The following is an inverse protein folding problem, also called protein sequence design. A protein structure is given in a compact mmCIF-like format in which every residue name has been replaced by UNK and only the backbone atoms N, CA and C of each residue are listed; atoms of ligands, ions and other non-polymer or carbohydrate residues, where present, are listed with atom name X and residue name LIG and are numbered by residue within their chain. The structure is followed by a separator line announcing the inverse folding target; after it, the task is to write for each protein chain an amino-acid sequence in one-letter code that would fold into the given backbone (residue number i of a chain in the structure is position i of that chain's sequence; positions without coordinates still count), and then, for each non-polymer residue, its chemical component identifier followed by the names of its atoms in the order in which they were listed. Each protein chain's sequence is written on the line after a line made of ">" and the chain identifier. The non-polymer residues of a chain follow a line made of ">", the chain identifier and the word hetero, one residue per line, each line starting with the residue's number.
data_IF_903811893599
#
_entry.id   IF_903811893599
#
_cell.length_a   1.000
_cell.length_b   1.000
_cell.length_c   1.000
_cell.angle_alpha   90.00
_cell.angle_beta   90.00
_cell.angle_gamma   90.00
#
_symmetry.space_group_name_H-M   'P 1'
#
loop_
_entity.id
_entity.type
_entity.pdbx_description
1 polymer ?
#
# COMPACT_ATOMS: atom_id res chain seq x y z
N UNK A 1 -20.07 59.88 -15.87
CA UNK A 1 -19.00 59.64 -16.21
C UNK A 1 -18.32 58.82 -15.31
N UNK A 2 -18.21 59.53 -13.51
CA UNK A 2 -17.45 58.70 -12.72
C UNK A 2 -18.31 57.37 -11.85
N UNK A 3 -19.48 57.08 -12.10
CA UNK A 3 -19.86 56.39 -11.33
C UNK A 3 -20.41 55.07 -13.02
N UNK A 4 -20.18 55.44 -13.71
CA UNK A 4 -19.96 54.39 -15.17
C UNK A 4 -18.74 53.97 -14.82
N UNK A 5 -17.73 54.54 -14.56
CA UNK A 5 -16.16 53.72 -14.83
C UNK A 5 -16.46 52.87 -13.38
N UNK A 6 -17.19 53.20 -12.52
CA UNK A 6 -17.11 52.12 -10.82
C UNK A 6 -17.89 50.89 -11.46
N UNK A 7 -18.69 51.22 -11.76
CA UNK A 7 -19.79 50.25 -12.40
C UNK A 7 -19.25 49.30 -13.23
N UNK A 8 -18.38 49.75 -14.00
CA UNK A 8 -17.38 48.45 -15.59
C UNK A 8 -16.30 48.24 -15.19
N UNK A 9 -15.22 48.76 -13.75
CA UNK A 9 -14.21 48.19 -13.12
C UNK A 9 -15.47 46.95 -12.31
N UNK A 10 -16.05 47.48 -11.31
CA UNK A 10 -16.67 46.09 -10.67
C UNK A 10 -17.00 45.12 -11.18
N UNK A 11 -17.93 45.19 -12.02
CA UNK A 11 -17.90 43.99 -13.19
C UNK A 11 -16.94 43.59 -13.66
N UNK A 12 -15.68 44.65 -14.47
CA UNK A 12 -14.23 43.13 -14.34
C UNK A 12 -13.73 42.61 -13.79
N UNK A 13 -13.95 43.21 -12.01
CA UNK A 13 -13.17 42.73 -11.28
C UNK A 13 -13.83 41.23 -10.85
N UNK A 14 -15.86 41.22 -10.97
CA UNK A 14 -16.26 39.90 -10.76
C UNK A 14 -15.94 39.10 -11.78
N UNK A 15 -16.09 39.47 -12.80
CA UNK A 15 -15.56 38.59 -14.29
C UNK A 15 -14.41 37.95 -14.01
N UNK A 16 -12.97 38.70 -13.55
CA UNK A 16 -12.10 38.17 -13.12
C UNK A 16 -11.62 37.59 -11.99
N UNK A 17 -12.82 37.67 -11.01
CA UNK A 17 -12.71 36.62 -9.80
C UNK A 17 -14.02 35.40 -10.14
N UNK A 18 -14.65 35.47 -11.14
CA UNK A 18 -15.33 34.12 -11.81
C UNK A 18 -14.73 33.46 -12.45
N UNK A 19 -13.74 33.74 -13.41
CA UNK A 19 -12.82 33.53 -14.45
C UNK A 19 -11.33 33.06 -13.66
N UNK A 20 -10.63 33.45 -13.43
CA UNK A 20 -9.98 32.55 -12.27
C UNK A 20 -10.62 32.15 -11.08
N UNK A 21 -11.21 31.25 -11.94
CA UNK A 21 -11.57 29.60 -11.20
C UNK A 21 -10.40 29.16 -10.13
N UNK A 22 -11.32 29.65 -8.74
CA UNK A 22 -10.90 28.58 -7.95
C UNK A 22 -9.60 27.73 -7.93
N UNK A 23 -8.42 28.49 -7.47
CA UNK A 23 -7.21 28.07 -7.66
C UNK A 23 -6.91 26.26 -6.86
N UNK A 24 -7.77 25.31 -7.43
CA UNK A 24 -7.23 24.26 -7.30
C UNK A 24 -5.79 23.61 -6.63
N UNK A 25 -5.23 23.78 -5.77
CA UNK A 25 -3.44 23.69 -5.73
C UNK A 25 -3.57 22.90 -4.68
N UNK A 26 -3.09 22.00 -4.90
CA UNK A 26 -2.17 20.68 -3.87
C UNK A 26 -0.92 20.71 -3.43
N UNK A 27 -0.64 20.60 -1.88
CA UNK A 27 0.68 20.81 -1.60
C UNK A 27 0.52 18.95 -0.95
N UNK A 28 1.84 18.46 -1.11
CA UNK A 28 2.03 16.92 -1.25
C UNK A 28 2.97 17.04 0.03
N UNK A 29 2.97 16.66 0.98
CA UNK A 29 4.13 15.68 1.93
C UNK A 29 5.05 15.09 1.04
N UNK A 30 6.64 15.74 0.44
CA UNK A 30 7.16 15.52 -0.31
C UNK A 30 7.96 14.29 0.68
N UNK A 31 8.29 14.25 2.01
CA UNK A 31 9.28 13.83 2.44
C UNK A 31 8.19 11.89 2.31
N UNK A 32 7.23 11.46 2.65
CA UNK A 32 6.59 10.36 2.63
C UNK A 32 6.80 9.94 1.42
N UNK A 33 6.61 11.02 0.08
CA UNK A 33 6.57 10.13 -1.16
C UNK A 33 8.41 9.52 -0.83
N UNK A 34 9.26 10.67 -0.88
CA UNK A 34 11.06 10.18 -1.19
C UNK A 34 11.03 9.02 -0.01
N UNK A 35 10.56 8.98 0.76
CA UNK A 35 10.99 7.69 2.37
C UNK A 35 10.31 6.57 1.48
N UNK A 36 8.97 6.74 0.65
CA UNK A 36 8.35 5.57 -0.13
C UNK A 36 8.89 5.16 -1.31
N UNK A 37 9.98 5.87 -1.89
CA UNK A 37 10.54 5.70 -2.78
C UNK A 37 11.85 4.98 -2.52
N UNK A 38 12.43 5.33 -1.56
CA UNK A 38 13.76 4.89 -1.61
C UNK A 38 13.61 3.35 -0.46
N UNK A 39 12.52 3.56 0.43
CA UNK A 39 12.06 2.53 1.58
C UNK A 39 11.08 1.81 1.63
N UNK A 40 9.97 2.42 1.07
CA UNK A 40 8.65 1.37 0.79
C UNK A 40 8.88 0.95 -0.38
N UNK A 41 8.10 -0.52 -0.04
CA UNK A 41 7.72 -1.64 -0.81
C UNK A 41 7.69 -2.82 0.15
N UNK A 42 7.87 -4.03 -0.49
CA UNK A 42 7.56 -5.55 -0.01
C UNK A 42 8.99 -6.00 0.36
N UNK A 43 9.14 -6.49 1.99
CA UNK A 43 10.61 -6.62 1.82
C UNK A 43 10.06 -8.63 2.45
N UNK A 44 11.10 -9.23 1.29
CA UNK A 44 11.10 -10.55 1.60
C UNK A 44 12.09 -11.75 2.49
N UNK A 45 11.57 -12.04 3.49
CA UNK A 45 12.68 -12.68 4.03
C UNK A 45 13.07 -14.01 3.85
N UNK A 46 12.57 -14.69 2.90
CA UNK A 46 13.03 -16.05 2.34
C UNK A 46 12.55 -16.05 1.19
N UNK A 47 13.51 -16.10 -0.49
CA UNK A 47 13.09 -16.05 -1.54
C UNK A 47 12.70 -17.14 -1.88
N UNK A 48 13.19 -18.40 -1.83
CA UNK A 48 12.86 -19.53 -1.83
C UNK A 48 11.39 -19.68 -1.87
N UNK A 49 11.39 -19.55 -0.59
CA UNK A 49 10.03 -19.51 0.09
C UNK A 49 9.04 -18.89 -0.81
N UNK A 50 9.08 -17.83 -0.82
CA UNK A 50 8.49 -16.84 -1.89
C UNK A 50 8.23 -17.20 -3.36
N UNK A 51 9.36 -17.61 -4.01
CA UNK A 51 9.07 -18.10 -5.49
C UNK A 51 8.36 -19.38 -5.69
N UNK A 52 8.78 -20.45 -4.20
CA UNK A 52 7.93 -21.43 -4.40
C UNK A 52 6.48 -20.99 -4.50
N UNK A 53 5.49 -20.18 -3.34
CA UNK A 53 4.44 -19.46 -3.42
C UNK A 53 3.97 -19.19 -4.62
N UNK A 54 4.57 -18.28 -5.55
CA UNK A 54 4.50 -17.74 -6.94
C UNK A 54 4.16 -18.79 -7.75
N UNK A 55 4.77 -20.23 -7.50
CA UNK A 55 4.65 -21.23 -8.64
C UNK A 55 3.11 -21.76 -8.15
N UNK A 56 3.32 -22.07 -6.74
CA UNK A 56 1.53 -22.66 -6.39
C UNK A 56 0.77 -22.05 -6.56
N UNK A 57 0.75 -20.78 -6.48
CA UNK A 57 -0.46 -19.59 -7.20
C UNK A 57 -0.58 -19.64 -8.49
N UNK A 58 0.12 -19.70 -9.51
CA UNK A 58 0.43 -19.57 -11.12
C UNK A 58 -0.37 -20.92 -11.31
N UNK A 59 0.39 -22.18 -10.95
CA UNK A 59 -0.42 -23.97 -10.74
C UNK A 59 -2.01 -23.48 -10.65
N UNK A 60 -2.15 -23.03 -9.27
CA UNK A 60 -3.62 -22.90 -9.05
C UNK A 60 -4.39 -22.30 -9.75
N UNK A 61 -4.25 -20.74 -9.83
CA UNK A 61 -4.96 -20.00 -11.39
C UNK A 61 -5.06 -20.52 -12.48
N UNK A 62 -4.38 -21.12 -13.12
CA UNK A 62 -3.86 -22.28 -14.11
C UNK A 62 -5.25 -23.40 -13.76
N UNK A 63 -5.17 -24.11 -12.86
CA UNK A 63 -6.24 -25.39 -12.52
C UNK A 63 -7.66 -24.71 -12.36
N UNK A 64 -7.76 -23.28 -11.72
CA UNK A 64 -9.03 -22.97 -11.96
C UNK A 64 -9.66 -22.51 -12.75
N UNK A 65 -9.09 -21.88 -14.11
CA UNK A 65 -8.85 -21.79 -15.03
C UNK A 65 -9.68 -23.01 -15.72
N UNK A 66 -9.71 -24.26 -15.93
CA UNK A 66 -9.95 -25.33 -16.46
C UNK A 66 -11.55 -25.72 -15.73
N UNK A 67 -12.23 -24.95 -14.35
CA UNK A 67 -13.06 -25.76 -13.90
C UNK A 67 -13.91 -24.53 -14.59
N UNK A 68 -15.05 -25.78 -14.79
CA UNK A 68 -16.09 -25.07 -15.85
C UNK A 68 -16.96 -23.93 -15.09
N UNK A 69 -17.92 -22.72 -14.75
CA UNK A 69 -18.34 -22.53 -13.79
C UNK A 69 -19.90 -22.92 -13.61
N UNK A 70 -20.13 -23.92 -14.83
CA UNK A 70 -21.50 -24.66 -14.58
C UNK A 70 -21.80 -26.06 -13.84
N UNK A 71 -20.09 -26.55 -13.77
CA UNK A 71 -20.21 -27.99 -12.72
C UNK A 71 -20.67 -27.94 -11.82
N UNK A 72 -21.30 -28.94 -11.61
CA UNK A 72 -22.24 -29.26 -10.11
C UNK A 72 -21.51 -29.19 -9.02
N UNK A 73 -19.59 -29.51 -9.03
CA UNK A 73 -19.16 -29.76 -8.29
C UNK A 73 -18.19 -28.71 -7.86
N UNK A 74 -18.30 -27.27 -8.63
CA UNK A 74 -17.58 -26.44 -9.02
C UNK A 74 -17.11 -25.84 -7.15
N UNK A 75 -17.59 -25.55 -6.55
CA UNK A 75 -17.49 -25.17 -5.22
C UNK A 75 -16.41 -26.42 -4.58
N UNK A 76 -16.88 -27.38 -4.48
CA UNK A 76 -15.84 -28.33 -3.57
C UNK A 76 -14.53 -28.36 -4.62
N UNK A 77 -14.13 -28.53 -6.18
CA UNK A 77 -13.16 -28.57 -6.71
C UNK A 77 -12.68 -27.29 -6.02
N UNK A 78 -13.30 -25.86 -6.57
CA UNK A 78 -12.77 -24.64 -6.06
C UNK A 78 -11.66 -24.87 -4.76
N UNK A 79 -12.40 -25.50 -3.30
CA UNK A 79 -11.74 -25.83 -1.99
C UNK A 79 -10.94 -26.39 -2.50
N UNK A 80 -11.00 -27.22 -3.00
CA UNK A 80 -9.47 -28.73 -3.21
C UNK A 80 -8.46 -28.00 -4.17
N UNK A 81 -8.77 -26.90 -4.76
CA UNK A 81 -7.41 -26.37 -5.69
C UNK A 81 -6.51 -25.48 -4.65
N UNK A 82 -7.92 -24.98 -3.93
CA UNK A 82 -7.40 -24.02 -2.78
C UNK A 82 -6.68 -24.45 -1.56
N UNK A 83 -6.60 -25.51 -1.07
CA UNK A 83 -6.30 -26.62 -0.01
C UNK A 83 -4.93 -27.27 -0.30
N UNK A 84 -5.10 -27.34 -1.69
CA UNK A 84 -3.56 -28.40 -2.67
C UNK A 84 -2.46 -27.23 -2.96
N UNK A 85 -2.86 -25.93 -3.26
CA UNK A 85 -1.76 -25.31 -3.29
C UNK A 85 -1.48 -24.19 -2.57
N UNK A 86 -2.34 -24.25 -1.14
CA UNK A 86 -1.76 -23.53 0.02
C UNK A 86 -0.81 -24.39 0.76
N UNK A 87 -0.39 -25.08 0.36
CA UNK A 87 0.71 -26.13 1.16
C UNK A 87 2.14 -26.04 0.42
N UNK A 88 3.23 -25.48 1.44
CA UNK A 88 4.55 -25.55 0.72
C UNK A 88 5.05 -27.01 0.51
N UNK A 89 6.22 -27.28 -0.10
CA UNK A 89 7.00 -28.15 0.02
C UNK A 89 7.80 -28.93 0.82
N UNK A 90 7.47 -27.97 2.31
CA UNK A 90 8.08 -28.25 3.35
C UNK A 90 6.95 -28.89 4.23
N UNK A 91 5.61 -28.77 3.63
CA UNK A 91 4.26 -29.75 4.20
C UNK A 91 3.73 -28.14 5.28
N UNK A 92 4.09 -27.36 5.20
CA UNK A 92 3.57 -25.96 6.17
C UNK A 92 2.62 -25.26 5.29
N UNK A 93 1.62 -24.95 6.01
CA UNK A 93 0.23 -24.37 5.22
C UNK A 93 1.05 -22.73 5.02
N UNK A 94 0.73 -22.15 4.05
CA UNK A 94 0.92 -20.33 3.88
C UNK A 94 -0.15 -20.37 3.90
N UNK A 95 -0.27 -18.46 4.40
CA UNK A 95 -0.93 -17.37 4.52
C UNK A 95 -0.66 -15.91 3.63
N UNK A 96 -1.84 -15.70 2.97
CA UNK A 96 -1.13 -14.18 2.12
C UNK A 96 -2.50 -13.49 2.66
N UNK A 97 -2.43 -12.68 3.39
CA UNK A 97 -2.92 -11.45 4.29
C UNK A 97 -3.16 -10.21 2.67
N UNK A 98 -4.42 -10.16 2.63
CA UNK A 98 -4.53 -9.27 1.59
C UNK A 98 -4.34 -7.99 2.64
N UNK A 99 -3.67 -6.84 2.04
CA UNK A 99 -3.11 -5.81 2.98
C UNK A 99 -4.50 -4.70 2.54
N UNK A 100 -5.51 -4.78 3.18
CA UNK A 100 -6.47 -3.73 2.75
C UNK A 100 -6.13 -2.47 3.40
N UNK A 101 -6.64 -1.54 2.47
CA UNK A 101 -6.01 -0.26 2.52
C UNK A 101 -7.52 0.43 3.25
N UNK A 102 -6.88 0.47 4.88
CA UNK A 102 -7.96 1.14 5.40
C UNK A 102 -8.05 0.76 6.66
N UNK A 103 -7.37 -0.66 7.15
CA UNK A 103 -7.67 -1.00 8.44
C UNK A 103 -6.43 -0.93 8.85
N UNK A 104 -6.52 0.17 9.85
CA UNK A 104 -5.15 -0.04 11.25
C UNK A 104 -5.16 -1.13 11.78
N UNK A 105 -4.30 -2.35 11.25
CA UNK A 105 -3.92 -3.56 11.85
C UNK A 105 -2.74 -2.73 12.63
N UNK A 106 -3.23 -1.86 13.95
CA UNK A 106 -2.37 -1.38 14.88
C UNK A 106 -1.30 -2.80 15.34
N UNK A 107 -0.42 -2.84 14.94
CA UNK A 107 0.89 -2.59 15.66
C UNK A 107 1.97 -3.77 15.08
N UNK A 108 2.97 -3.63 15.56
CA UNK A 108 4.40 -4.63 15.38
C UNK A 108 3.87 -5.71 16.06
N UNK A 109 3.55 -6.73 16.02
CA UNK A 109 3.66 -7.84 16.71
C UNK A 109 4.83 -8.33 17.28
N UNK A 110 4.37 -8.55 18.63
CA UNK A 110 5.68 -8.62 19.42
C UNK A 110 6.92 -9.84 19.06
N UNK A 111 5.96 -11.00 18.88
CA UNK A 111 6.33 -12.04 17.67
C UNK A 111 7.74 -12.16 17.21
N UNK A 112 6.93 -10.91 16.03
CA UNK A 112 8.07 -10.63 14.74
C UNK A 112 9.06 -9.65 15.20
N UNK A 113 9.35 -9.30 16.55
CA UNK A 113 10.40 -7.94 16.55
C UNK A 113 12.40 -8.55 16.25
N UNK A 114 12.16 -9.66 15.73
CA UNK A 114 13.87 -10.18 14.85
C UNK A 114 13.74 -9.80 13.93
N UNK A 115 12.17 -9.97 12.71
CA UNK A 115 12.15 -9.29 11.69
C UNK A 115 12.31 -7.97 11.54
N UNK A 116 11.53 -6.96 12.64
CA UNK A 116 11.46 -5.06 12.74
C UNK A 116 13.09 -4.92 12.89
N UNK A 117 13.76 -5.66 13.56
CA UNK A 117 14.72 -5.40 13.48
C UNK A 117 15.81 -5.53 12.72
N UNK A 118 15.84 -6.74 11.85
CA UNK A 118 16.37 -6.70 10.38
C UNK A 118 16.15 -5.53 9.46
N UNK A 119 14.83 -5.54 9.42
CA UNK A 119 14.19 -4.24 8.77
C UNK A 119 15.18 -3.00 9.29
N UNK A 120 15.00 -2.82 10.54
CA UNK A 120 15.51 -1.51 11.06
C UNK A 120 17.14 -1.12 10.75
N UNK A 121 17.60 -2.35 11.02
CA UNK A 121 19.37 -2.40 10.58
C UNK A 121 19.35 -2.20 9.10
N UNK A 122 18.46 -2.28 8.08
CA UNK A 122 18.78 -1.57 6.87
C UNK A 122 18.33 -0.23 6.35
N UNK A 123 17.36 0.08 7.22
CA UNK A 123 16.92 1.41 6.60
C UNK A 123 17.52 2.53 7.49
N UNK A 124 17.83 2.32 8.94
CA UNK A 124 17.80 2.97 10.21
C UNK A 124 16.80 3.49 11.02
N UNK A 125 17.05 3.82 12.08
CA UNK A 125 16.24 4.05 12.94
C UNK A 125 15.32 5.17 12.96
N UNK A 126 16.07 6.11 12.06
CA UNK A 126 15.18 7.57 12.41
C UNK A 126 14.32 7.15 10.95
N UNK A 127 14.75 6.42 10.30
CA UNK A 127 13.59 6.39 8.82
C UNK A 127 12.53 5.05 9.32
N UNK A 128 12.93 3.88 10.60
CA UNK A 128 11.95 3.01 10.66
C UNK A 128 10.89 3.53 11.36
N UNK A 129 11.15 4.83 12.30
CA UNK A 129 10.09 5.12 13.11
C UNK A 129 9.25 6.21 12.16
N UNK A 130 9.85 6.26 10.91
CA UNK A 130 8.60 6.95 10.25
C UNK A 130 7.58 6.32 9.19
N UNK A 131 8.05 4.69 9.28
CA UNK A 131 7.25 3.66 8.07
C UNK A 131 6.29 3.00 8.82
N UNK A 132 5.36 2.42 8.54
CA UNK A 132 4.78 1.89 9.02
C UNK A 132 4.58 0.09 7.78
N UNK A 133 4.89 -0.83 9.08
CA UNK A 133 5.12 -2.27 8.81
C UNK A 133 4.07 -2.94 8.46
N UNK A 134 3.52 -3.99 7.86
CA UNK A 134 2.36 -4.64 7.87
C UNK A 134 2.79 -6.34 6.91
N UNK A 135 2.35 -7.25 7.69
CA UNK A 135 2.93 -8.56 7.71
C UNK A 135 2.28 -8.75 6.75
N UNK A 136 2.63 -8.99 5.29
CA UNK A 136 1.23 -9.87 4.28
C UNK A 136 2.03 -11.19 3.83
N UNK A 137 2.68 -12.03 4.08
CA UNK A 137 2.79 -12.90 3.56
C UNK A 137 3.45 -13.94 4.90
N UNK A 138 3.28 -15.17 5.46
CA UNK A 138 3.70 -15.90 6.69
C UNK A 138 3.30 -17.56 6.06
N UNK A 139 4.27 -18.20 6.62
CA UNK A 139 3.64 -19.99 6.92
C UNK A 139 3.45 -20.78 8.18
N UNK A 140 2.69 -21.55 8.59
CA UNK A 140 2.55 -22.38 9.80
C UNK A 140 3.34 -23.60 9.66
N UNK A 141 4.19 -23.88 10.41
CA UNK A 141 4.53 -25.24 10.88
C UNK A 141 4.26 -25.63 11.87
N UNK A 142 3.13 -26.40 12.22
CA UNK A 142 2.25 -26.42 13.73
C UNK A 142 1.98 -25.13 14.39
N UNK A 143 2.68 -25.02 15.58
CA UNK A 143 2.26 -23.13 16.13
C UNK A 143 3.00 -22.47 15.93
N UNK A 144 4.32 -22.65 14.97
CA UNK A 144 5.10 -21.62 14.88
C UNK A 144 4.47 -21.10 13.27
N UNK A 145 4.57 -19.61 13.73
CA UNK A 145 4.10 -18.67 12.45
C UNK A 145 5.77 -17.74 12.23
N UNK A 146 5.79 -18.26 10.98
CA UNK A 146 7.08 -18.05 10.08
C UNK A 146 6.96 -16.76 9.12
N UNK A 147 7.12 -15.48 9.44
CA UNK A 147 6.76 -14.29 8.58
C UNK A 147 8.18 -14.37 6.92
N UNK A 148 7.19 -14.58 6.11
CA UNK A 148 7.50 -14.51 4.73
C UNK A 148 7.88 -12.85 4.25
N UNK A 149 6.92 -12.31 4.17
CA UNK A 149 7.33 -10.83 3.30
C UNK A 149 6.41 -9.91 4.49
N UNK A 150 6.69 -8.57 4.53
CA UNK A 150 6.25 -7.21 5.23
C UNK A 150 6.21 -6.27 3.86
N UNK A 151 5.12 -5.87 4.26
CA UNK A 151 4.64 -4.50 3.72
C UNK A 151 5.54 -2.99 3.69
N UNK A 152 5.82 -2.18 3.43
CA UNK A 152 6.14 -0.72 4.19
C UNK A 152 5.38 0.29 3.35
N UNK A 153 5.17 1.19 3.89
CA UNK A 153 4.28 2.52 3.58
C UNK A 153 5.03 3.12 4.43
N UNK A 154 5.06 4.62 3.90
CA UNK A 154 5.26 5.96 4.63
C UNK A 154 3.75 6.53 4.35
N UNK A 155 3.47 7.41 5.64
CA UNK A 155 2.70 8.39 5.15
C UNK A 155 2.68 9.99 5.55
N UNK A 156 1.77 10.51 4.50
CA UNK A 156 1.64 11.92 4.60
C UNK A 156 0.42 12.05 4.63
N UNK A 157 0.48 13.57 4.72
CA UNK A 157 -0.45 14.46 4.61
C UNK A 157 -0.39 15.20 2.65
N UNK A 158 -2.03 15.61 2.13
CA UNK A 158 -1.63 16.46 1.13
C UNK A 158 -2.96 17.29 1.64
N UNK A 159 -2.42 18.49 1.44
CA UNK A 159 -3.31 19.76 1.42
C UNK A 159 -3.67 20.40 0.10
N UNK A 160 -5.07 20.49 0.26
CA UNK A 160 -5.48 20.47 -0.81
C UNK A 160 -6.07 22.32 -0.45
N UNK A 161 -5.95 23.25 -1.97
CA UNK A 161 -6.24 24.70 -1.37
C UNK A 161 -7.78 24.67 -1.94
N UNK A 162 -8.59 25.74 -1.91
CA UNK A 162 -10.14 25.73 -2.43
C UNK A 162 -10.63 26.02 -1.50
N UNK A 163 -12.11 26.69 -1.36
CA UNK A 163 -13.36 26.96 -1.00
C UNK A 163 -14.03 26.05 -0.96
N UNK A 164 -14.17 25.57 0.77
CA UNK A 164 -14.37 23.91 1.09
C UNK A 164 -16.04 24.17 1.97
N UNK A 165 -16.40 25.73 2.36
CA UNK A 165 -17.67 25.59 3.16
C UNK A 165 -17.27 26.16 4.19
N UNK A 166 -18.54 26.89 4.69
CA UNK A 166 -18.50 27.60 6.27
C UNK A 166 -17.72 26.35 7.28
N UNK A 167 -16.94 26.54 8.40
CA UNK A 167 -16.48 25.71 9.17
C UNK A 167 -17.16 25.92 10.46
N UNK A 168 -18.44 25.61 11.01
CA UNK A 168 -19.09 25.74 12.46
C UNK A 168 -17.96 26.32 13.46
N UNK A 169 -17.30 25.28 13.28
CA UNK A 169 -16.42 24.95 14.59
C UNK A 169 -14.99 25.77 14.82
N UNK A 170 -14.57 26.25 13.62
CA UNK A 170 -13.57 27.10 13.34
C UNK A 170 -13.54 28.50 13.01
N UNK A 171 -15.33 28.89 12.87
CA UNK A 171 -15.42 30.32 12.65
C UNK A 171 -15.39 30.71 11.31
N UNK A 172 -15.77 30.34 10.59
CA UNK A 172 -14.88 31.21 9.03
C UNK A 172 -15.40 30.18 7.75
N UNK A 173 -15.35 30.47 6.83
CA UNK A 173 -14.73 29.70 5.46
C UNK A 173 -13.37 29.05 5.57
N UNK A 174 -13.38 27.54 4.84
CA UNK A 174 -12.42 27.20 5.40
C UNK A 174 -11.64 27.40 3.84
N UNK A 175 -10.61 27.33 3.50
CA UNK A 175 -9.86 27.38 2.51
C UNK A 175 -8.99 26.66 2.24
N UNK A 176 -8.74 25.74 3.06
CA UNK A 176 -8.09 24.75 2.59
C UNK A 176 -8.38 23.09 3.29
N UNK A 177 -8.39 22.03 2.50
CA UNK A 177 -8.45 20.84 3.32
C UNK A 177 -7.52 19.62 3.31
N UNK A 178 -7.10 18.88 4.82
CA UNK A 178 -6.02 18.42 4.87
C UNK A 178 -6.23 16.85 4.50
N UNK A 179 -5.59 16.13 4.22
CA UNK A 179 -6.47 14.54 4.43
C UNK A 179 -4.82 13.59 4.14
N UNK A 180 -5.03 12.27 4.96
CA UNK A 180 -3.92 11.40 5.12
C UNK A 180 -3.78 10.71 3.59
N UNK A 181 -2.80 10.19 3.25
CA UNK A 181 -2.42 9.19 2.23
C UNK A 181 -1.65 8.49 3.04
N UNK A 182 -1.24 7.07 2.45
CA UNK A 182 -0.19 6.45 2.69
C UNK A 182 0.46 6.26 1.11
N UNK A 183 1.97 6.57 0.76
CA UNK A 183 3.17 6.21 0.25
C UNK A 183 3.41 5.10 -0.16
N UNK A 184 3.10 4.59 -1.27
CA UNK A 184 4.01 2.95 -1.64
C UNK A 184 4.60 2.76 -2.55
N UNK A 185 5.60 2.74 -2.79
CA UNK A 185 6.67 2.18 -3.84
C UNK A 185 6.61 0.65 -4.45
N UNK A 186 6.37 0.78 -5.40
CA UNK A 186 6.42 -1.10 -6.25
C UNK A 186 7.67 -1.58 -5.86
N UNK A 187 8.77 -1.57 -4.72
CA UNK A 187 10.07 -2.25 -4.69
C UNK A 187 10.15 -3.19 -4.28
N UNK A 188 11.29 -4.37 -4.50
CA UNK A 188 10.56 -5.90 -3.77
C UNK A 188 12.75 -5.57 -2.95
N UNK A 189 12.34 -5.73 -2.17
CA UNK A 189 14.05 -6.52 -1.16
C UNK A 189 13.60 -7.54 -0.74
N UNK A 190 15.26 -7.95 -0.97
CA UNK A 190 15.29 -9.72 -0.30
C UNK A 190 16.56 -9.50 0.54
N UNK A 191 16.44 -10.26 1.50
CA UNK A 191 17.25 -10.09 2.80
C UNK A 191 18.52 -11.44 1.54
N UNK A 192 19.60 -10.89 1.63
CA UNK A 192 20.59 -12.13 1.32
C UNK A 192 21.80 -11.61 2.30
N UNK A 193 22.35 -12.53 2.61
CA UNK A 193 23.52 -12.80 3.57
C UNK A 193 23.35 -12.06 4.67
N UNK A 194 21.76 -11.95 5.43
CA UNK A 194 21.60 -11.41 6.24
C UNK A 194 21.80 -9.53 5.83
N UNK A 195 21.54 -9.43 4.71
CA UNK A 195 21.29 -7.94 4.74
C UNK A 195 20.21 -7.76 3.48
N UNK A 196 19.19 -6.78 3.53
CA UNK A 196 18.28 -6.43 2.64
C UNK A 196 19.42 -5.41 1.41
N UNK A 197 18.68 -6.11 -0.09
CA UNK A 197 19.04 -5.63 -0.93
C UNK A 197 18.08 -5.29 -2.15
N UNK A 198 18.03 -4.04 -2.57
CA UNK A 198 16.79 -3.74 -3.78
C UNK A 198 16.74 -4.87 -4.77
N UNK A 199 15.90 -5.02 -5.18
CA UNK A 199 15.65 -6.16 -6.87
C UNK A 199 15.54 -4.67 -7.82
N UNK A 200 15.97 -5.18 -8.60
CA UNK A 200 16.02 -4.61 -10.29
C UNK A 200 14.51 -4.83 -10.19
N UNK A 201 13.58 -5.51 -9.94
CA UNK A 201 12.56 -6.21 -10.10
C UNK A 201 11.27 -6.02 -9.45
N UNK A 202 9.84 -4.99 -10.13
CA UNK A 202 9.37 -4.59 -9.46
C UNK A 202 7.86 -5.36 -9.17
N UNK A 203 7.40 -4.81 -7.91
CA UNK A 203 5.76 -5.34 -7.54
C UNK A 203 4.86 -5.81 -8.78
N UNK A 204 4.56 -4.59 -9.54
CA UNK A 204 4.05 -4.53 -10.66
C UNK A 204 4.18 -5.38 -11.60
N UNK A 205 5.55 -6.11 -12.06
CA UNK A 205 5.94 -6.90 -12.99
C UNK A 205 5.27 -8.31 -12.34
N UNK A 206 5.28 -8.76 -11.58
CA UNK A 206 4.65 -10.24 -10.92
C UNK A 206 3.20 -10.30 -11.25
N UNK A 207 3.38 -11.25 -12.23
CA UNK A 207 2.02 -11.99 -12.53
C UNK A 207 1.11 -12.66 -11.56
N UNK A 208 0.78 -12.41 -10.17
CA UNK A 208 0.29 -12.78 -9.32
C UNK A 208 -1.27 -11.93 -9.45
N UNK A 209 -2.16 -12.76 -9.79
CA UNK A 209 -3.53 -11.75 -9.80
C UNK A 209 -3.98 -10.74 -8.86
N UNK A 210 -3.23 -10.05 -8.38
CA UNK A 210 -3.92 -9.54 -7.18
C UNK A 210 -3.27 -10.02 -5.47
N UNK A 211 -2.55 -11.32 -5.70
CA UNK A 211 -2.85 -12.19 -3.86
C UNK A 211 -1.10 -11.88 -3.60
N UNK A 212 -0.10 -11.68 -4.04
CA UNK A 212 1.26 -11.16 -3.42
C UNK A 212 1.19 -9.93 -2.61
N UNK A 213 -0.16 -8.70 -2.80
CA UNK A 213 -0.06 -7.41 -1.92
C UNK A 213 -0.94 -7.45 -1.27
#
# INVERSE_FOLDING_TARGET
>A
MKIFIFIVVGLGILLFLSSCGLLYTTKYDKEAFKLSEEYGGIYVFNKEIRDEIKKLQEEEIAKRRLVENNDPDFYEKMIALEKKYSILSNGCKYFIKEVIIGVKEDKKEAKFEPYYQKIKEYMGEKVFNKLDIYLTSYYKCGDKVIPISFFIKAYGTITEYGLYGFDEVNGGYRFSKKSYFGASANNIFYLINDKFVKSNQKISEEKTEGRLY
#
